data_IF_127277895447
#
_entry.id   IF_127277895447
#
_cell.length_a   1.000
_cell.length_b   1.000
_cell.length_c   1.000
_cell.angle_alpha   90.00
_cell.angle_beta   90.00
_cell.angle_gamma   90.00
#
_symmetry.space_group_name_H-M   'P 1'
#
loop_
_entity.id
_entity.type
_entity.pdbx_description
1 polymer ?
#
# COMPACT_ATOMS: atom_id res chain seq x y z
N UNK A 1 -1.86 9.17 11.54
CA UNK A 1 -1.20 9.55 11.10
C UNK A 1 0.05 9.44 10.33
N UNK A 2 0.94 8.36 10.85
CA UNK A 2 1.61 7.97 9.66
C UNK A 2 1.14 7.57 8.53
N UNK A 3 0.39 6.52 8.63
CA UNK A 3 0.35 5.53 7.45
C UNK A 3 -0.50 6.74 6.21
N UNK A 4 -0.96 7.28 6.83
CA UNK A 4 -2.18 8.04 6.11
C UNK A 4 -1.25 9.23 4.84
N UNK A 5 -0.03 9.85 5.85
CA UNK A 5 0.70 10.55 4.67
C UNK A 5 1.68 9.58 3.79
N UNK A 6 2.17 8.38 4.51
CA UNK A 6 2.74 7.10 3.42
C UNK A 6 1.65 6.72 1.99
N UNK A 7 0.40 6.75 2.55
CA UNK A 7 -0.58 6.07 1.42
C UNK A 7 -0.36 7.61 -0.05
N UNK A 8 -0.83 8.52 0.94
CA UNK A 8 -0.91 9.62 0.23
C UNK A 8 0.74 10.21 -0.54
N UNK A 9 1.53 9.90 -0.34
CA UNK A 9 2.74 9.83 -1.06
C UNK A 9 3.00 8.90 -1.81
N UNK A 10 2.05 7.57 -1.37
CA UNK A 10 2.21 6.69 -2.36
C UNK A 10 0.93 6.97 -3.78
N UNK A 11 0.06 7.05 -3.80
CA UNK A 11 -0.32 7.67 -4.86
C UNK A 11 0.04 8.73 -5.51
N UNK A 12 0.68 9.89 -5.27
CA UNK A 12 1.03 11.27 -5.55
C UNK A 12 2.19 10.97 -6.69
N UNK A 13 2.97 9.67 -6.09
CA UNK A 13 4.34 9.23 -6.75
C UNK A 13 3.42 8.63 -7.97
N UNK A 14 2.86 7.09 -7.58
CA UNK A 14 2.18 6.67 -8.67
C UNK A 14 1.28 7.93 -9.81
N UNK A 15 1.15 8.35 -9.39
CA UNK A 15 0.13 9.55 -10.52
C UNK A 15 1.39 10.18 -11.17
N UNK A 16 2.28 10.78 -10.49
CA UNK A 16 3.97 11.40 -11.40
C UNK A 16 4.41 10.68 -12.14
N UNK A 17 4.58 9.12 -12.11
CA UNK A 17 4.99 7.90 -12.73
C UNK A 17 4.11 8.10 -13.82
N UNK A 18 2.82 7.63 -13.34
CA UNK A 18 1.92 7.74 -14.71
C UNK A 18 1.62 9.02 -15.31
N UNK A 19 1.52 9.90 -15.24
CA UNK A 19 1.85 11.40 -16.07
C UNK A 19 3.09 11.10 -16.97
N UNK A 20 4.21 10.53 -16.35
CA UNK A 20 5.45 10.29 -17.48
C UNK A 20 5.32 9.50 -17.84
N UNK A 21 4.47 8.51 -17.81
CA UNK A 21 4.09 7.52 -19.06
C UNK A 21 3.47 7.72 -20.09
N UNK A 22 1.96 8.54 -19.88
CA UNK A 22 0.89 9.70 -20.63
C UNK A 22 1.89 10.18 -21.57
N UNK A 23 2.95 11.14 -20.58
CA UNK A 23 2.96 11.84 -21.99
C UNK A 23 4.28 11.49 -23.18
N UNK A 24 4.90 9.83 -22.45
CA UNK A 24 5.60 9.54 -23.49
C UNK A 24 4.79 8.83 -24.10
N UNK A 25 3.64 8.01 -24.14
CA UNK A 25 2.66 7.77 -24.99
C UNK A 25 2.08 8.47 -25.87
N UNK A 26 1.68 9.85 -25.96
CA UNK A 26 1.49 10.45 -26.58
C UNK A 26 2.47 11.25 -27.33
N UNK A 27 3.61 11.19 -26.68
CA UNK A 27 4.62 11.18 -27.64
C UNK A 27 4.75 10.27 -28.55
N UNK A 28 4.15 9.00 -28.91
CA UNK A 28 4.29 8.04 -29.60
C UNK A 28 3.33 8.07 -30.61
N UNK A 29 2.32 8.36 -30.11
CA UNK A 29 0.79 8.60 -30.88
C UNK A 29 0.79 9.84 -31.48
N UNK A 30 2.00 11.01 -31.38
CA UNK A 30 2.07 11.42 -32.73
C UNK A 30 3.15 11.33 -33.47
N UNK A 31 4.18 10.41 -33.56
CA UNK A 31 5.06 10.27 -34.04
C UNK A 31 4.13 9.35 -35.28
N UNK A 32 3.74 7.79 -34.53
CA UNK A 32 2.86 7.34 -35.60
C UNK A 32 1.93 7.95 -36.40
N UNK A 33 1.09 9.17 -36.16
CA UNK A 33 0.58 9.75 -37.12
C UNK A 33 1.41 10.91 -37.80
N UNK A 34 2.67 10.75 -37.96
CA UNK A 34 3.43 11.75 -38.56
C UNK A 34 3.71 13.27 -38.14
N UNK A 35 3.35 13.41 -37.02
CA UNK A 35 3.14 14.67 -36.43
C UNK A 35 4.08 14.51 -35.12
N UNK A 36 4.05 16.28 -35.14
CA UNK A 36 5.24 16.90 -34.12
C UNK A 36 4.17 16.71 -32.75
N UNK A 37 4.73 16.24 -31.52
CA UNK A 37 3.98 16.69 -30.34
C UNK A 37 3.04 18.13 -29.83
N UNK A 38 4.13 18.92 -30.48
CA UNK A 38 3.79 20.46 -30.35
C UNK A 38 2.82 21.07 -31.39
N UNK A 39 2.30 20.56 -32.84
CA UNK A 39 1.47 20.58 -33.68
C UNK A 39 0.69 20.37 -33.13
N UNK A 40 0.37 19.11 -32.62
CA UNK A 40 -0.98 18.42 -31.90
C UNK A 40 -1.70 19.66 -30.30
N UNK A 41 -0.36 19.91 -29.67
CA UNK A 41 -0.94 20.79 -28.87
C UNK A 41 -1.27 22.13 -29.42
N UNK A 42 -0.85 22.67 -29.95
CA UNK A 42 -1.28 24.18 -30.81
C UNK A 42 -2.62 23.35 -31.79
N UNK A 43 -3.42 22.77 -32.36
CA UNK A 43 -4.27 22.71 -32.54
C UNK A 43 -5.34 22.18 -31.73
N UNK A 44 -4.83 21.55 -30.41
CA UNK A 44 -5.64 20.79 -29.38
C UNK A 44 -6.30 22.60 -29.23
N UNK A 45 -5.32 23.91 -28.59
CA UNK A 45 -5.85 25.02 -28.16
C UNK A 45 -6.69 25.95 -29.69
N UNK A 46 -7.06 25.75 -30.67
CA UNK A 46 -7.43 26.05 -31.46
C UNK A 46 -8.92 25.60 -31.36
N UNK A 47 -9.42 24.07 -30.57
CA UNK A 47 -10.38 23.42 -30.52
C UNK A 47 -10.80 23.59 -29.15
N UNK A 48 -10.74 24.35 -28.31
CA UNK A 48 -11.41 24.40 -27.26
C UNK A 48 -13.03 25.22 -26.84
N UNK A 49 -13.21 25.44 -28.06
CA UNK A 49 -14.63 26.26 -28.31
C UNK A 49 -15.92 25.16 -28.77
N UNK A 50 -14.96 24.22 -29.36
CA UNK A 50 -15.77 22.86 -29.74
C UNK A 50 -16.32 21.94 -28.71
N UNK A 51 -17.62 20.81 -28.92
CA UNK A 51 -18.45 20.38 -28.09
C UNK A 51 -17.81 19.02 -27.77
N UNK A 52 -16.83 18.31 -29.08
CA UNK A 52 -15.91 17.49 -28.50
C UNK A 52 -14.33 17.29 -28.97
N UNK A 53 -13.67 18.16 -28.77
CA UNK A 53 -12.25 18.61 -29.16
C UNK A 53 -11.14 17.04 -28.89
N UNK A 54 -11.18 16.20 -28.22
CA UNK A 54 -10.73 14.97 -28.28
C UNK A 54 -11.37 13.87 -29.08
N UNK A 55 -12.58 13.92 -29.77
CA UNK A 55 -12.82 12.84 -30.87
C UNK A 55 -12.15 13.91 -32.49
N UNK A 56 -12.23 15.22 -32.29
CA UNK A 56 -11.50 15.95 -33.10
C UNK A 56 -10.14 15.77 -33.23
N UNK A 57 -9.62 15.58 -32.13
CA UNK A 57 -7.68 15.50 -32.49
C UNK A 57 -7.62 13.82 -32.49
N UNK A 58 -8.04 13.15 -31.96
CA UNK A 58 -7.85 11.41 -32.13
C UNK A 58 -8.22 11.38 -33.89
N UNK A 59 -9.77 11.69 -34.13
CA UNK A 59 -10.19 11.62 -36.13
C UNK A 59 -9.04 11.82 -36.79
N UNK A 60 -8.71 13.58 -36.91
CA UNK A 60 -7.14 13.69 -37.22
C UNK A 60 -6.08 12.94 -36.79
N UNK A 61 -5.34 12.47 -35.80
CA UNK A 61 -4.38 12.02 -35.65
C UNK A 61 -4.42 10.36 -36.69
N UNK A 62 -5.38 9.88 -36.50
CA UNK A 62 -5.82 8.51 -37.34
C UNK A 62 -6.23 8.75 -39.02
N UNK A 63 -6.48 10.11 -39.56
CA UNK A 63 -6.80 10.38 -40.92
C UNK A 63 -5.94 10.54 -41.74
N UNK A 64 -4.48 11.36 -40.88
CA UNK A 64 -3.32 11.54 -42.04
C UNK A 64 -2.09 10.91 -41.26
N UNK A 65 -2.36 9.37 -40.65
CA UNK A 65 -1.40 8.73 -39.95
C UNK A 65 -0.82 7.65 -41.38
N UNK A 66 -0.01 7.58 -41.89
CA UNK A 66 0.72 6.70 -42.26
C UNK A 66 0.38 5.32 -42.03
N UNK A 67 0.09 4.76 -40.92
CA UNK A 67 -0.24 3.10 -40.41
C UNK A 67 -1.80 3.93 -39.41
N UNK A 68 -2.78 4.04 -39.86
CA UNK A 68 -3.71 4.04 -38.91
C UNK A 68 -3.95 2.61 -38.17
N UNK A 69 -3.75 1.89 -38.61
CA UNK A 69 -3.96 1.04 -37.43
C UNK A 69 -2.79 0.83 -36.32
N UNK A 70 -1.81 0.94 -36.58
CA UNK A 70 -0.73 1.55 -35.13
C UNK A 70 -1.17 2.46 -34.86
N UNK A 71 -1.76 3.73 -35.48
CA UNK A 71 -2.22 4.38 -34.39
C UNK A 71 -3.32 4.72 -33.41
N UNK A 72 -4.23 4.04 -34.20
CA UNK A 72 -5.34 3.44 -32.96
C UNK A 72 -4.92 2.74 -32.20
N UNK A 73 -4.17 1.41 -32.19
CA UNK A 73 -3.67 1.01 -31.14
C UNK A 73 -2.69 2.08 -30.17
N UNK A 74 -2.18 2.73 -30.52
CA UNK A 74 -1.19 3.84 -29.54
C UNK A 74 -2.09 4.88 -28.75
N UNK A 75 -3.33 5.41 -29.48
CA UNK A 75 -4.32 5.74 -29.17
C UNK A 75 -5.06 5.54 -27.95
N UNK A 76 -5.52 4.03 -28.00
CA UNK A 76 -5.80 2.93 -27.05
C UNK A 76 -5.16 2.95 -25.80
N UNK A 77 -3.78 2.87 -26.09
CA UNK A 77 -2.66 2.74 -25.17
C UNK A 77 -2.96 4.13 -24.43
N UNK A 78 -2.76 5.17 -24.73
CA UNK A 78 -2.67 6.67 -24.44
C UNK A 78 -4.27 7.00 -23.35
N UNK A 79 -5.23 6.50 -24.10
CA UNK A 79 -6.67 6.26 -23.45
C UNK A 79 -6.95 5.40 -21.70
N UNK A 80 -6.51 4.47 -22.07
CA UNK A 80 -6.21 3.49 -20.86
C UNK A 80 -5.43 4.22 -19.77
N UNK A 81 -4.02 4.77 -20.18
CA UNK A 81 -3.36 5.35 -18.94
C UNK A 81 -3.64 7.02 -18.79
N UNK A 82 -4.59 7.35 -19.48
CA UNK A 82 -5.47 8.41 -18.68
C UNK A 82 -6.84 8.06 -17.22
N UNK A 83 -7.09 7.09 -17.93
CA UNK A 83 -8.30 6.45 -17.10
C UNK A 83 -7.99 6.21 -15.80
N UNK A 84 -6.62 5.29 -16.16
CA UNK A 84 -5.58 5.15 -14.73
C UNK A 84 -5.39 6.18 -13.92
N UNK A 85 -4.84 7.28 -14.39
CA UNK A 85 -4.38 8.63 -13.99
C UNK A 85 -6.01 9.17 -13.07
N UNK A 86 -7.18 9.03 -13.44
CA UNK A 86 -8.30 9.36 -13.02
C UNK A 86 -8.65 8.22 -11.57
N UNK A 87 -8.19 7.17 -11.91
CA UNK A 87 -8.74 6.17 -10.97
C UNK A 87 -7.64 6.75 -9.61
N UNK A 88 -6.33 6.73 -10.07
CA UNK A 88 -5.25 6.64 -9.26
C UNK A 88 -5.58 8.78 -7.93
N UNK A 89 -6.03 9.17 -8.84
CA UNK A 89 -6.38 10.35 -8.41
C UNK A 89 -7.68 10.24 -7.32
N UNK A 90 -8.55 9.86 -7.60
CA UNK A 90 -9.95 9.48 -7.00
C UNK A 90 -9.60 8.44 -6.05
N UNK A 91 -8.76 7.19 -5.92
CA UNK A 91 -8.29 6.34 -4.79
C UNK A 91 -7.41 7.38 -3.33
N UNK A 92 -6.57 8.69 -4.29
CA UNK A 92 -5.61 9.10 -3.64
C UNK A 92 -6.21 10.31 -2.46
N UNK A 93 -8.04 11.12 -2.91
CA UNK A 93 -8.67 11.48 -2.15
C UNK A 93 -9.37 10.58 -1.54
N UNK A 94 -10.03 9.26 -1.86
CA UNK A 94 -10.91 8.41 -1.22
C UNK A 94 -9.57 8.28 -0.05
N UNK A 95 -8.47 7.65 0.13
CA UNK A 95 -7.47 7.58 1.02
C UNK A 95 -7.10 8.58 1.71
N UNK A 96 -7.27 9.66 1.92
CA UNK A 96 -7.14 11.28 2.87
C UNK A 96 -7.81 10.75 3.47
N UNK A 97 -9.81 10.17 3.36
CA UNK A 97 -10.88 10.36 3.81
C UNK A 97 -11.41 9.25 4.85
N UNK A 98 -10.90 8.20 4.00
CA UNK A 98 -11.11 6.91 5.11
C UNK A 98 -9.75 5.86 6.11
N UNK A 99 -10.35 5.66 6.84
CA UNK A 99 -9.10 5.28 7.46
C UNK A 99 -8.86 3.67 7.82
N UNK A 100 -10.46 3.25 7.48
CA UNK A 100 -10.83 2.07 7.36
C UNK A 100 -9.97 0.74 6.04
N UNK A 101 -10.15 1.31 5.65
CA UNK A 101 -9.71 0.80 3.79
C UNK A 101 -8.52 0.50 3.58
N UNK A 102 -7.51 1.24 4.67
CA UNK A 102 -6.09 1.31 4.21
C UNK A 102 -5.19 -0.33 3.41
N UNK A 103 -5.72 -1.84 3.50
CA UNK A 103 -5.07 -2.53 2.99
C UNK A 103 -6.11 -2.76 1.46
N UNK A 104 -7.12 -2.00 1.45
CA UNK A 104 -7.81 -2.62 -0.37
C UNK A 104 -7.25 -1.29 -0.66
N UNK A 105 -7.01 -0.55 -0.39
CA UNK A 105 -6.77 1.08 -1.14
C UNK A 105 -4.96 0.73 -1.32
N UNK A 106 -4.23 -0.33 -0.33
CA UNK A 106 -3.26 -1.08 -0.89
C UNK A 106 -3.40 -1.91 -2.17
N UNK A 107 -4.05 -3.13 -2.37
CA UNK A 107 -4.30 -3.84 -3.21
C UNK A 107 -4.87 -3.16 -4.40
N UNK A 108 -5.57 -2.01 -4.63
CA UNK A 108 -6.38 -0.98 -5.74
C UNK A 108 -4.60 -0.44 -6.09
N UNK A 109 -4.08 0.33 -5.11
CA UNK A 109 -2.82 1.09 -5.38
C UNK A 109 -1.52 0.35 -6.04
N UNK A 110 -1.76 -1.29 -6.04
CA UNK A 110 -1.05 -2.37 -6.63
C UNK A 110 -1.72 -2.71 -7.85
N UNK A 111 -2.61 -2.88 -7.99
CA UNK A 111 -3.52 -3.15 -9.09
C UNK A 111 -3.19 -1.95 -10.05
N UNK A 112 -3.38 -0.60 -10.19
CA UNK A 112 -2.76 0.47 -10.77
C UNK A 112 -1.48 0.55 -11.11
N UNK A 113 -0.56 0.32 -10.07
CA UNK A 113 0.96 0.09 -10.66
C UNK A 113 1.09 -1.02 -11.38
N UNK A 114 0.47 -2.24 -11.26
CA UNK A 114 0.62 -3.48 -12.03
C UNK A 114 0.50 -2.85 -13.59
N UNK A 115 -1.33 -2.59 -13.69
CA UNK A 115 -1.89 -1.72 -15.00
C UNK A 115 -0.88 -0.67 -15.72
N UNK A 116 -0.12 0.09 -15.28
CA UNK A 116 0.91 0.67 -15.34
C UNK A 116 2.13 0.50 -16.21
N UNK A 117 2.34 -1.00 -15.50
CA UNK A 117 4.31 -1.00 -15.72
C UNK A 117 3.23 -2.47 -16.94
N UNK A 118 1.95 -2.72 -17.07
CA UNK A 118 1.97 -3.95 -18.18
C UNK A 118 1.51 -2.93 -19.50
N UNK A 119 0.83 -1.53 -19.25
CA UNK A 119 1.06 -0.61 -20.71
C UNK A 119 2.42 0.32 -20.86
N UNK A 120 3.20 0.34 -19.94
CA UNK A 120 4.53 0.46 -20.18
C UNK A 120 5.48 -0.69 -21.02
N UNK A 121 4.98 -1.69 -20.37
CA UNK A 121 5.88 -2.73 -21.29
C UNK A 121 4.75 -2.90 -23.16
N UNK A 122 4.09 -3.14 -23.21
CA UNK A 122 3.55 -2.77 -24.11
C UNK A 122 3.69 -1.24 -25.35
N UNK A 123 3.89 -0.39 -24.69
CA UNK A 123 4.41 0.73 -25.05
C UNK A 123 5.72 0.65 -25.81
N UNK A 124 6.30 -0.22 -24.97
CA UNK A 124 7.69 -0.87 -24.92
C UNK A 124 7.83 -1.82 -26.66
N UNK A 125 7.32 -2.75 -26.69
CA UNK A 125 7.09 -4.00 -27.28
C UNK A 125 6.48 -2.99 -28.85
N UNK A 126 5.00 -2.28 -28.51
CA UNK A 126 5.03 -1.67 -29.91
C UNK A 126 5.72 -0.56 -30.27
N UNK A 127 6.32 -0.08 -29.61
CA UNK A 127 7.12 1.10 -30.35
C UNK A 127 8.80 0.66 -30.91
N UNK A 128 8.72 -0.56 -31.18
CA UNK A 128 9.96 -1.35 -31.21
C UNK A 128 10.07 -1.18 -33.15
N UNK A 129 10.88 -0.57 -33.65
CA UNK A 129 11.16 -0.45 -34.78
C UNK A 129 10.90 -1.26 -35.82
N UNK A 130 9.89 -1.59 -36.75
CA UNK A 130 9.77 -2.95 -37.62
C UNK A 130 11.34 -2.87 -37.61
N UNK A 131 12.07 -4.39 -38.00
CA UNK A 131 13.08 -4.75 -38.43
C UNK A 131 13.17 -4.46 -39.64
N UNK A 132 14.30 -3.47 -40.43
CA UNK A 132 14.33 -2.95 -41.93
C UNK A 132 14.28 -4.05 -42.69
N UNK A 133 13.56 -4.20 -43.35
CA UNK A 133 13.66 -5.16 -44.62
C UNK A 133 15.16 -5.14 -44.67
N UNK A 134 15.45 -6.49 -45.21
CA UNK A 134 17.23 -6.76 -45.09
C UNK A 134 17.64 -5.56 -46.51
N UNK A 135 17.39 -4.23 -46.82
CA UNK A 135 17.90 -3.83 -48.11
C UNK A 135 18.75 -2.30 -47.71
N UNK A 136 18.48 -2.02 -46.31
CA UNK A 136 19.31 -0.81 -46.01
C UNK A 136 20.46 -1.60 -45.34
N UNK A 137 21.41 -1.37 -46.09
CA UNK A 137 23.21 -1.58 -46.16
C UNK A 137 23.45 -0.85 -44.87
N UNK A 138 24.16 -1.80 -43.47
CA UNK A 138 24.95 -1.12 -42.76
C UNK A 138 26.21 0.42 -42.85
N UNK A 139 26.26 0.74 -43.79
CA UNK A 139 27.07 1.31 -44.30
C UNK A 139 27.33 3.13 -44.25
N UNK A 140 25.47 3.27 -44.62
CA UNK A 140 25.31 4.53 -45.05
C UNK A 140 24.78 5.70 -43.68
N UNK A 141 25.26 5.01 -42.64
CA UNK A 141 23.66 5.52 -41.49
C UNK A 141 25.32 6.85 -40.55
N UNK A 142 24.47 7.84 -40.52
CA UNK A 142 25.47 9.14 -40.09
C UNK A 142 25.81 8.85 -38.81
N UNK A 143 26.71 9.55 -38.33
CA UNK A 143 27.24 8.94 -36.74
C UNK A 143 26.14 9.80 -35.57
N UNK A 144 25.61 10.83 -36.06
CA UNK A 144 24.29 10.91 -35.31
C UNK A 144 22.77 10.27 -34.73
N UNK A 145 22.94 9.23 -36.34
CA UNK A 145 21.85 8.02 -35.57
C UNK A 145 21.89 7.61 -34.62
N UNK A 146 23.04 6.87 -34.72
CA UNK A 146 24.08 6.13 -33.28
C UNK A 146 23.22 6.65 -31.90
N UNK A 147 23.63 7.83 -31.92
CA UNK A 147 22.93 8.70 -30.70
C UNK A 147 21.87 8.88 -30.54
N UNK A 148 21.33 8.59 -31.03
CA UNK A 148 19.44 8.71 -31.14
C UNK A 148 18.98 7.82 -30.85
N UNK A 149 19.21 6.70 -31.09
CA UNK A 149 18.98 5.00 -31.15
C UNK A 149 19.25 4.75 -29.79
N UNK A 150 20.58 5.18 -29.38
CA UNK A 150 21.16 4.86 -27.91
C UNK A 150 19.77 5.48 -27.07
N UNK A 151 19.70 7.02 -26.91
CA UNK A 151 18.70 7.68 -26.29
C UNK A 151 17.66 7.25 -26.01
N UNK A 152 16.87 6.74 -27.26
CA UNK A 152 15.59 5.96 -27.57
C UNK A 152 15.62 4.34 -26.33
N UNK A 153 16.54 3.83 -26.43
CA UNK A 153 16.69 2.59 -25.56
C UNK A 153 16.91 3.05 -24.19
N UNK A 154 17.42 4.30 -23.67
CA UNK A 154 17.83 4.19 -21.78
C UNK A 154 16.74 5.11 -21.78
N UNK A 155 16.02 5.82 -22.76
CA UNK A 155 14.32 6.44 -22.20
C UNK A 155 13.38 5.39 -22.36
N UNK A 156 13.74 4.24 -22.67
CA UNK A 156 12.95 2.69 -22.63
C UNK A 156 13.06 1.86 -21.29
N UNK A 157 14.52 2.10 -20.65
CA UNK A 157 14.96 1.24 -19.34
C UNK A 157 14.51 1.97 -18.46
N UNK A 158 14.68 3.64 -19.04
CA UNK A 158 14.21 4.43 -17.86
C UNK A 158 12.73 4.37 -17.32
N UNK A 159 11.91 4.06 -18.66
CA UNK A 159 10.11 3.85 -17.55
C UNK A 159 10.29 2.94 -17.53
N UNK A 160 10.68 1.34 -17.98
CA UNK A 160 10.52 0.16 -17.27
C UNK A 160 11.17 0.09 -15.67
N UNK A 161 12.09 0.65 -15.90
CA UNK A 161 12.77 0.55 -13.63
C UNK A 161 11.84 1.43 -12.90
N UNK A 162 10.97 2.72 -13.74
CA UNK A 162 10.04 3.32 -13.02
C UNK A 162 8.76 2.50 -12.81
N UNK A 163 8.64 2.58 -13.98
CA UNK A 163 7.18 1.44 -13.88
C UNK A 163 7.47 0.10 -12.77
N UNK A 164 8.49 -0.30 -12.75
CA UNK A 164 8.71 -1.82 -12.06
C UNK A 164 9.09 -1.23 -10.74
N UNK A 165 9.98 -0.39 -10.49
CA UNK A 165 10.39 0.07 -9.43
C UNK A 165 8.57 0.36 -8.18
N UNK A 166 7.50 0.97 -8.78
CA UNK A 166 6.16 1.01 -8.29
C UNK A 166 5.61 0.51 -8.15
N UNK A 167 5.69 -0.69 -8.81
CA UNK A 167 5.23 -2.04 -8.46
C UNK A 167 5.67 -2.41 -7.51
N UNK A 168 6.83 -2.72 -7.59
CA UNK A 168 7.42 -3.53 -5.80
C UNK A 168 7.45 -2.31 -4.65
N UNK A 169 7.48 -0.92 -4.91
CA UNK A 169 6.74 0.00 -4.18
C UNK A 169 5.29 -0.74 -3.45
N UNK A 170 4.89 -0.90 -4.49
CA UNK A 170 2.86 -1.10 -4.25
C UNK A 170 3.15 -2.64 -3.43
N UNK A 171 3.86 -4.11 -4.26
CA UNK A 171 3.50 -4.88 -3.03
C UNK A 171 4.23 -5.08 -1.76
N UNK A 172 5.26 -4.06 -1.38
CA UNK A 172 6.05 -3.59 -0.61
C UNK A 172 5.06 -3.42 0.43
N UNK A 173 4.42 -2.46 0.30
CA UNK A 173 3.74 -1.30 0.78
C UNK A 173 2.02 -1.93 1.46
N UNK A 174 1.38 -3.53 0.26
CA UNK A 174 0.62 -4.47 0.25
C UNK A 174 0.77 -5.16 1.95
N UNK A 175 1.74 -5.66 1.46
CA UNK A 175 2.12 -6.70 2.91
C UNK A 175 2.61 -6.09 3.91
N UNK A 176 2.77 -4.58 4.43
CA UNK A 176 2.61 -3.79 5.48
C UNK A 176 1.84 -3.64 6.05
N UNK A 177 0.49 -3.39 4.98
CA UNK A 177 -0.67 -3.12 5.29
C UNK A 177 -1.96 -4.48 5.12
N UNK A 178 -1.19 -5.47 5.17
CA UNK A 178 -2.28 -6.82 5.64
C UNK A 178 -2.43 -6.85 6.59
N UNK A 179 -3.80 -7.09 7.22
CA UNK A 179 -4.10 -7.50 8.58
C UNK A 179 -3.57 -8.70 9.04
N UNK A 180 -3.17 -8.97 10.12
CA UNK A 180 -2.89 -9.64 11.11
C UNK A 180 -4.04 -10.69 11.71
N UNK A 181 -3.35 -11.63 11.43
CA UNK A 181 -4.33 -13.14 11.99
C UNK A 181 -4.53 -12.66 12.85
N UNK A 182 -5.85 -12.45 13.84
CA UNK A 182 -5.83 -12.58 15.34
C UNK A 182 -5.75 -14.22 16.23
N UNK A 183 -4.51 -14.14 17.45
CA UNK A 183 -4.48 -15.62 17.86
C UNK A 183 -5.89 -15.88 18.39
N UNK A 184 -6.17 -17.87 18.14
CA UNK A 184 -7.18 -18.18 19.06
C UNK A 184 -6.74 -17.80 20.57
N UNK A 185 -7.77 -18.53 21.14
CA UNK A 185 -7.67 -18.96 22.55
C UNK A 185 -6.88 -19.97 22.84
N UNK A 186 -6.62 -21.37 21.83
CA UNK A 186 -5.88 -22.31 22.30
C UNK A 186 -4.55 -21.74 21.85
N UNK A 187 -4.10 -21.29 21.14
CA UNK A 187 -2.75 -20.48 20.73
C UNK A 187 -2.09 -19.78 21.96
N UNK A 188 -3.59 -18.89 22.80
CA UNK A 188 -3.12 -18.43 23.45
C UNK A 188 -2.65 -19.07 25.06
N UNK A 189 -3.71 -20.39 25.42
CA UNK A 189 -3.41 -21.14 26.29
C UNK A 189 -2.78 -21.69 25.92
N UNK A 190 -1.79 -22.00 24.71
CA UNK A 190 -0.58 -22.55 24.40
C UNK A 190 0.74 -22.33 24.88
N UNK A 191 0.47 -20.91 24.81
CA UNK A 191 2.09 -20.02 25.12
C UNK A 191 2.01 -19.85 26.49
N UNK A 192 0.67 -19.27 27.22
CA UNK A 192 0.69 -19.26 28.56
C UNK A 192 1.00 -20.96 29.43
N UNK A 193 0.77 -21.85 28.89
CA UNK A 193 1.18 -22.91 29.49
C UNK A 193 2.32 -23.22 29.38
N UNK A 194 3.30 -23.21 27.79
CA UNK A 194 4.15 -23.58 27.54
C UNK A 194 5.56 -22.59 28.60
N UNK A 195 5.12 -21.54 29.16
CA UNK A 195 5.86 -20.42 29.97
C UNK A 195 5.56 -21.02 31.53
N UNK A 196 4.82 -22.06 31.67
CA UNK A 196 4.56 -22.34 33.08
C UNK A 196 3.62 -21.71 33.83
N UNK A 197 2.71 -21.11 33.42
CA UNK A 197 1.40 -19.95 33.99
C UNK A 197 0.02 -21.17 33.88
N UNK A 198 -0.52 -21.33 34.74
CA UNK A 198 -2.18 -21.57 34.48
C UNK A 198 -2.91 -20.69 34.39
N UNK A 199 -3.55 -20.45 32.71
CA UNK A 199 -4.63 -19.86 32.34
C UNK A 199 -5.67 -20.40 32.83
N UNK A 200 -6.60 -19.66 33.38
CA UNK A 200 -7.75 -19.36 34.07
C UNK A 200 -8.83 -18.45 33.02
N UNK A 201 -9.92 -19.23 32.61
CA UNK A 201 -10.92 -19.19 32.09
C UNK A 201 -11.96 -18.33 32.55
N UNK A 202 -13.12 -17.73 32.34
CA UNK A 202 -14.25 -16.90 32.77
C UNK A 202 -14.89 -18.11 32.78
N UNK A 203 -16.43 -18.34 33.45
CA UNK A 203 -17.52 -19.13 32.96
C UNK A 203 -18.14 -18.45 32.05
N UNK A 204 -19.49 -19.17 31.65
CA UNK A 204 -20.44 -18.91 30.70
C UNK A 204 -21.46 -17.67 31.62
N UNK A 205 -21.22 -18.10 32.40
CA UNK A 205 -22.36 -16.78 33.46
C UNK A 205 -21.65 -15.72 34.17
N UNK A 206 -20.26 -15.95 34.21
CA UNK A 206 -19.48 -14.49 34.17
C UNK A 206 -19.70 -13.82 33.16
N UNK A 207 -19.13 -14.35 31.65
CA UNK A 207 -19.25 -14.05 31.27
C UNK A 207 -20.70 -13.13 30.39
N UNK A 208 -21.88 -13.43 30.80
CA UNK A 208 -22.93 -12.66 30.37
C UNK A 208 -23.23 -11.51 30.75
N UNK A 209 -22.48 -11.33 32.20
CA UNK A 209 -21.99 -9.96 32.59
C UNK A 209 -21.69 -8.67 31.51
N UNK A 210 -20.55 -9.78 30.61
CA UNK A 210 -19.79 -8.50 29.28
C UNK A 210 -20.47 -8.72 27.79
N UNK A 211 -21.49 -8.24 27.65
CA UNK A 211 -21.98 -8.22 26.01
C UNK A 211 -21.40 -7.85 25.33
N UNK A 212 -20.95 -8.87 24.24
CA UNK A 212 -20.31 -9.20 22.98
C UNK A 212 -18.45 -9.41 23.49
N UNK A 213 -18.23 -9.87 24.82
CA UNK A 213 -17.18 -10.54 24.98
C UNK A 213 -17.21 -12.21 24.86
N UNK A 214 -16.61 -12.71 24.09
CA UNK A 214 -17.14 -14.36 23.62
C UNK A 214 -16.16 -14.94 24.38
N UNK A 215 -14.69 -14.70 24.63
CA UNK A 215 -13.63 -15.20 25.72
C UNK A 215 -12.70 -14.13 26.34
N UNK A 216 -12.86 -14.75 27.91
CA UNK A 216 -11.83 -13.91 29.02
C UNK A 216 -11.12 -14.87 29.13
N UNK A 217 -9.65 -14.84 29.27
CA UNK A 217 -8.21 -16.00 29.56
C UNK A 217 -7.24 -14.97 30.55
N UNK A 218 -7.30 -15.32 31.44
CA UNK A 218 -6.14 -14.56 32.05
C UNK A 218 -5.01 -15.80 32.41
N UNK A 219 -4.18 -15.27 33.01
CA UNK A 219 -3.04 -16.15 33.49
C UNK A 219 -2.08 -15.10 34.29
N UNK A 220 -1.36 -15.02 35.26
CA UNK A 220 -0.60 -14.48 36.37
C UNK A 220 -0.18 -15.00 37.54
N UNK A 221 0.89 -14.71 38.39
CA UNK A 221 1.60 -15.14 39.57
C UNK A 221 2.03 -14.34 40.74
N UNK A 222 1.15 -12.91 40.30
CA UNK A 222 1.41 -11.89 41.53
C UNK A 222 2.62 -10.50 40.82
N UNK A 223 3.71 -11.48 39.89
CA UNK A 223 4.61 -10.31 39.59
C UNK A 223 4.67 -10.38 38.08
N UNK A 224 3.25 -10.95 37.27
CA UNK A 224 3.10 -10.62 35.84
C UNK A 224 1.58 -10.96 36.03
N UNK A 225 0.95 -10.23 35.14
CA UNK A 225 -0.29 -10.14 35.27
C UNK A 225 -0.81 -10.18 33.77
N UNK A 226 -1.29 -11.13 32.70
CA UNK A 226 -1.84 -10.65 31.34
C UNK A 226 -3.32 -11.52 31.26
N UNK A 227 -3.88 -10.50 30.45
CA UNK A 227 -5.18 -10.66 30.23
C UNK A 227 -5.26 -10.75 28.66
N UNK A 228 -6.40 -11.65 28.36
CA UNK A 228 -6.61 -11.50 26.78
C UNK A 228 -8.57 -11.57 26.74
N UNK A 229 -8.54 -10.71 25.92
CA UNK A 229 -10.35 -10.74 25.51
C UNK A 229 -10.94 -10.49 24.29
N UNK A 230 -11.38 -11.69 24.18
CA UNK A 230 -11.82 -11.70 22.60
C UNK A 230 -13.54 -11.33 22.21
N UNK A 231 -13.52 -10.76 21.25
CA UNK A 231 -14.79 -10.13 21.10
C UNK A 231 -15.29 -10.98 19.52
N UNK A 232 -16.91 -10.99 19.89
CA UNK A 232 -17.18 -11.30 18.62
C UNK A 232 -17.29 -10.06 17.31
N UNK A 233 -16.93 -8.78 17.83
CA UNK A 233 -17.37 -7.90 17.27
C UNK A 233 -15.83 -7.02 17.22
N UNK A 234 -14.93 -6.60 15.99
CA UNK A 234 -13.77 -5.97 16.22
C UNK A 234 -13.49 -4.15 16.84
N UNK A 235 -14.98 -3.43 16.85
CA UNK A 235 -15.48 -2.51 17.29
C UNK A 235 -15.48 -2.67 18.62
N UNK A 236 -15.65 -3.48 19.50
CA UNK A 236 -15.46 -3.56 20.89
C UNK A 236 -14.08 -4.33 21.27
N UNK A 237 -13.47 -4.75 20.62
CA UNK A 237 -11.96 -5.41 20.59
C UNK A 237 -11.04 -3.91 20.77
N UNK A 238 -11.27 -2.91 19.82
CA UNK A 238 -10.50 -1.71 19.76
C UNK A 238 -10.82 -0.73 20.63
N UNK A 239 -12.23 -0.44 21.63
CA UNK A 239 -12.82 0.13 22.19
C UNK A 239 -11.75 -0.30 23.59
N UNK A 240 -11.83 -1.83 23.76
CA UNK A 240 -11.24 -1.84 25.15
C UNK A 240 -9.57 -1.48 25.25
N UNK A 241 -9.18 -1.97 23.72
CA UNK A 241 -8.00 -1.56 23.95
C UNK A 241 -7.57 0.11 24.26
N UNK A 242 -8.49 0.63 23.70
CA UNK A 242 -8.18 2.23 24.14
C UNK A 242 -8.62 2.44 25.23
N UNK A 243 -9.09 1.47 26.36
CA UNK A 243 -9.64 1.99 27.13
C UNK A 243 -8.31 1.31 28.52
N UNK A 244 -7.39 0.32 27.82
CA UNK A 244 -6.60 -0.71 28.36
C UNK A 244 -5.36 0.58 28.39
N UNK A 245 -4.86 1.23 27.46
CA UNK A 245 -4.25 2.33 26.95
C UNK A 245 -4.43 3.40 27.59
N UNK A 246 -5.43 3.89 27.91
CA UNK A 246 -5.99 4.97 28.96
C UNK A 246 -5.73 4.67 30.33
N UNK A 247 -6.03 3.44 30.53
CA UNK A 247 -5.40 3.20 32.29
C UNK A 247 -3.66 2.78 32.12
N UNK A 248 -2.72 2.26 31.62
CA UNK A 248 -1.93 2.55 31.81
C UNK A 248 -1.40 3.44 31.60
N UNK A 249 -1.59 4.85 31.16
CA UNK A 249 -1.38 6.01 31.02
C UNK A 249 -1.77 6.41 32.41
N UNK A 250 -2.97 6.82 32.59
CA UNK A 250 -3.28 6.91 33.68
C UNK A 250 -2.69 6.50 35.09
N UNK A 251 -2.37 5.19 35.30
CA UNK A 251 -1.92 4.20 36.49
C UNK A 251 -0.18 4.42 36.58
N UNK A 252 0.12 4.49 35.41
CA UNK A 252 1.84 4.34 35.79
C UNK A 252 2.78 5.02 35.24
N UNK A 253 2.24 6.15 34.01
CA UNK A 253 3.28 7.07 32.93
C UNK A 253 3.79 8.29 33.73
N UNK A 254 4.43 8.00 34.88
CA UNK A 254 6.00 9.04 35.73
C UNK A 254 7.05 9.02 35.12
N UNK A 255 7.30 10.22 35.21
CA UNK A 255 9.06 10.23 34.59
C UNK A 255 9.74 9.87 35.58
N UNK A 256 10.53 9.04 35.30
CA UNK A 256 11.25 9.21 33.59
C UNK A 256 10.17 7.89 33.35
N UNK A 257 10.02 7.55 32.42
CA UNK A 257 9.33 7.08 31.64
C UNK A 257 10.45 6.56 29.67
N UNK A 258 9.36 5.64 28.93
CA UNK A 258 9.99 5.13 27.51
C UNK A 258 8.33 4.15 27.16
N UNK A 259 7.69 4.69 26.06
CA UNK A 259 6.78 4.21 25.74
C UNK A 259 7.46 3.72 24.14
N UNK A 260 6.29 3.02 23.55
CA UNK A 260 6.34 2.80 22.25
C UNK A 260 4.71 2.65 21.68
N UNK A 261 4.33 3.33 20.86
CA UNK A 261 3.32 2.50 19.75
C UNK A 261 3.30 2.19 18.28
N UNK A 262 3.54 1.39 18.28
CA UNK A 262 3.09 0.40 16.86
C UNK A 262 1.62 0.50 16.48
N UNK A 263 1.27 0.99 15.87
CA UNK A 263 -0.32 0.86 15.03
C UNK A 263 -0.12 0.82 13.59
N UNK A 264 -0.95 -0.41 12.94
CA UNK A 264 -1.42 -0.72 11.51
C UNK A 264 -2.84 -1.78 10.75
N UNK A 265 -2.88 -1.00 10.02
CA UNK A 265 -4.51 -1.68 9.50
C UNK A 265 -5.25 -2.38 11.01
N UNK A 266 -5.76 -3.26 10.83
CA UNK A 266 -6.39 -4.30 12.45
C UNK A 266 -5.64 -4.26 13.34
N UNK A 267 -4.24 -3.74 13.77
CA UNK A 267 -3.53 -4.28 14.71
C UNK A 267 -2.98 -2.83 15.26
N UNK A 268 -2.78 -2.94 16.80
CA UNK A 268 -1.62 -2.27 17.10
C UNK A 268 -1.03 -2.68 18.95
N UNK A 269 -0.04 -2.10 19.01
CA UNK A 269 1.09 -2.33 20.34
C UNK A 269 0.92 -1.08 21.08
N UNK A 270 0.59 -0.92 21.97
CA UNK A 270 0.81 0.46 23.01
C UNK A 270 2.37 -0.88 24.35
N UNK A 271 3.22 0.16 24.29
CA UNK A 271 4.17 -0.76 25.47
C UNK A 271 4.64 0.81 26.49
N UNK A 272 4.58 0.47 28.13
CA UNK A 272 5.31 1.33 28.67
C UNK A 272 6.22 1.42 29.41
N UNK A 273 7.70 1.48 29.44
CA UNK A 273 8.36 1.76 30.61
C UNK A 273 8.42 2.60 31.55
N UNK A 274 8.00 2.70 33.13
CA UNK A 274 8.28 3.50 33.61
C UNK A 274 8.58 2.83 35.14
N UNK A 275 9.50 3.97 36.13
CA UNK A 275 10.50 2.71 36.94
C UNK A 275 10.46 1.04 36.45
N UNK A 276 10.54 0.39 37.35
CA UNK A 276 10.37 -0.75 37.44
C UNK A 276 9.22 -1.51 37.19
N UNK A 277 8.61 -0.98 35.94
CA UNK A 277 7.33 -1.65 35.67
C UNK A 277 7.37 -1.78 34.08
N UNK A 278 6.77 -2.55 33.80
CA UNK A 278 6.56 -2.47 32.19
C UNK A 278 5.36 -3.02 31.95
N UNK A 279 4.43 -2.65 31.32
CA UNK A 279 2.83 -2.47 30.61
C UNK A 279 2.93 -2.47 29.09
N UNK A 280 1.71 -3.42 28.86
CA UNK A 280 1.52 -3.71 27.37
C UNK A 280 -0.37 -3.75 27.08
N UNK A 281 -0.80 -2.70 25.80
CA UNK A 281 -2.00 -2.86 25.78
C UNK A 281 -1.85 -3.19 24.32
N UNK A 282 -2.52 -3.68 23.43
CA UNK A 282 -2.26 -4.68 22.67
C UNK A 282 -3.97 -5.06 21.69
N UNK A 283 -3.83 -4.86 20.84
CA UNK A 283 -5.15 -5.29 19.69
C UNK A 283 -4.78 -6.31 18.17
N UNK A 284 -5.18 -7.10 17.86
CA UNK A 284 -5.29 -7.70 16.32
C UNK A 284 -6.50 -7.99 16.53
N UNK A 285 -7.37 -7.53 15.76
CA UNK A 285 -8.54 -7.68 14.94
C UNK A 285 -9.34 -7.46 16.46
N UNK A 286 -10.59 -8.59 16.05
CA UNK A 286 -11.15 -8.56 17.81
C UNK A 286 -10.57 -9.00 19.15
N UNK A 287 -9.81 -9.39 18.76
CA UNK A 287 -8.40 -9.92 20.57
C UNK A 287 -7.60 -8.74 21.04
N UNK A 288 -8.11 -8.72 22.01
CA UNK A 288 -7.33 -7.63 23.00
C UNK A 288 -6.34 -8.43 23.90
N UNK A 289 -5.28 -7.83 24.22
CA UNK A 289 -4.71 -8.33 25.02
C UNK A 289 -4.16 -6.82 26.20
N UNK A 290 -3.74 -7.41 27.52
CA UNK A 290 -3.87 -6.33 28.46
C UNK A 290 -2.79 -7.08 29.44
N UNK A 291 -1.58 -6.33 29.33
CA UNK A 291 -0.26 -7.07 30.39
C UNK A 291 0.29 -6.12 31.41
N UNK A 292 0.41 -6.56 32.24
CA UNK A 292 1.65 -5.67 33.08
C UNK A 292 2.96 -6.49 34.18
N UNK A 293 4.02 -6.48 34.77
CA UNK A 293 5.04 -6.82 35.01
C UNK A 293 6.20 -5.77 35.91
N UNK A 294 6.55 -6.64 36.71
CA UNK A 294 7.80 -5.89 37.22
C UNK A 294 9.01 -5.80 35.84
N UNK A 295 9.58 -5.55 36.01
CA UNK A 295 10.63 -4.77 35.01
C UNK A 295 11.56 -6.19 34.72
N UNK A 296 11.89 -6.93 35.88
CA UNK A 296 12.61 -8.43 35.95
C UNK A 296 12.00 -9.34 35.36
N UNK A 297 10.59 -9.01 35.12
CA UNK A 297 10.11 -9.91 34.23
C UNK A 297 9.25 -9.43 32.78
N UNK A 298 9.95 -8.37 32.31
CA UNK A 298 9.41 -7.64 31.08
C UNK A 298 9.86 -8.80 29.87
N UNK A 299 11.11 -9.44 29.59
CA UNK A 299 11.26 -11.06 28.78
C UNK A 299 10.54 -11.69 29.10
N UNK A 300 9.46 -12.18 29.94
CA UNK A 300 8.87 -12.98 29.93
C UNK A 300 7.55 -12.46 28.90
N UNK A 301 7.23 -11.86 29.53
CA UNK A 301 5.96 -10.86 28.89
C UNK A 301 5.96 -10.46 27.36
N UNK A 302 7.09 -10.15 27.29
CA UNK A 302 7.33 -9.92 25.51
C UNK A 302 7.49 -11.10 24.75
N UNK A 303 8.19 -12.40 25.29
CA UNK A 303 8.46 -13.44 24.52
C UNK A 303 7.00 -14.31 24.51
N UNK A 304 6.14 -14.13 25.51
CA UNK A 304 4.70 -14.51 25.31
C UNK A 304 3.93 -13.35 24.39
N UNK A 305 4.08 -12.21 23.80
CA UNK A 305 3.59 -11.46 23.08
C UNK A 305 4.04 -12.19 21.49
N UNK A 306 5.45 -11.96 21.85
CA UNK A 306 6.09 -13.24 20.77
C UNK A 306 5.29 -14.29 20.32
N UNK A 307 5.25 -15.18 21.05
CA UNK A 307 4.53 -16.15 20.65
C UNK A 307 2.96 -16.73 20.01
N UNK A 308 2.29 -15.06 20.67
CA UNK A 308 1.05 -15.04 20.33
C UNK A 308 0.90 -14.13 19.01
N UNK A 309 2.23 -13.62 18.43
CA UNK A 309 1.95 -12.81 17.46
C UNK A 309 2.26 -11.56 17.43
N UNK A 310 1.69 -10.88 18.71
CA UNK A 310 1.67 -9.49 18.82
C UNK A 310 3.18 -8.58 18.68
N UNK A 311 3.90 -9.15 19.15
CA UNK A 311 5.59 -8.47 18.66
C UNK A 311 6.41 -9.72 17.55
N UNK A 312 7.44 -9.06 17.34
CA UNK A 312 8.02 -9.55 16.11
C UNK A 312 9.15 -10.02 16.72
N UNK A 313 9.87 -11.30 16.39
CA UNK A 313 11.28 -11.67 17.41
C UNK A 313 12.32 -10.97 17.19
N UNK A 314 13.02 -10.46 18.36
CA UNK A 314 13.81 -9.69 17.87
C UNK A 314 15.95 -10.56 17.69
#
# INVERSE_FOLDING_TARGET
>A
MRDEVVQLLFFALLLAVNQYCCRWIFAAVCRSAGMGPEQVVAYRKHLHLTERPYFHVSSRLITFSPDPAKTRRWLFLYQMNHVLLLFGMFFAVVGCMTRTFGWVLGLVGAVLAAFTAILTVAGVVYGRPRPARAADTAADRPPHGAKKVRRQYVDAAAKLVCAAGMLGLALFMLGEMAPKTPPTAEQVRAALTAQGYAPQEMGADELADYPGLARYISAGDGQLQFSVYIFDDPGAARDTYERAHQRIVSQWMQSPFTDTVTQRSNYAVYTLQAGDMYAVAAYIGQTVVYGYCDLDHKEQLVRLLQEIGYMDAA
#
